data_IF_378119514994
#
_entry.id   IF_378119514994
#
_cell.length_a   1.000
_cell.length_b   1.000
_cell.length_c   1.000
_cell.angle_alpha   90.00
_cell.angle_beta   90.00
_cell.angle_gamma   90.00
#
_symmetry.space_group_name_H-M   'P 1'
#
loop_
_entity.id
_entity.type
_entity.pdbx_description
1 polymer ?
#
# COMPACT_ATOMS: atom_id res chain seq x y z
N UNK A 1 -15.06 -21.56 -15.59
CA UNK A 1 -13.14 -21.38 -14.85
C UNK A 1 -12.68 -20.20 -15.62
N UNK A 2 -12.65 -19.35 -14.54
CA UNK A 2 -11.83 -17.79 -14.63
C UNK A 2 -12.05 -17.05 -13.73
N UNK A 3 -11.07 -18.02 -13.11
CA UNK A 3 -10.30 -17.36 -11.83
C UNK A 3 -9.13 -16.68 -12.05
N UNK A 4 -9.60 -15.23 -12.30
CA UNK A 4 -8.66 -14.30 -12.51
C UNK A 4 -7.49 -14.19 -11.44
N UNK A 5 -6.86 -15.10 -11.58
CA UNK A 5 -6.04 -15.22 -10.57
C UNK A 5 -4.69 -14.40 -10.48
N UNK A 6 -5.14 -12.76 -10.03
CA UNK A 6 -4.54 -11.61 -9.60
C UNK A 6 -3.27 -12.59 -9.15
N UNK A 7 -2.19 -13.05 -10.13
CA UNK A 7 -0.71 -13.47 -10.22
C UNK A 7 0.23 -12.53 -9.70
N UNK A 8 0.20 -12.54 -7.90
CA UNK A 8 1.29 -12.17 -7.60
C UNK A 8 2.03 -10.88 -7.91
N UNK A 9 1.75 -9.82 -7.79
CA UNK A 9 2.12 -8.59 -9.00
C UNK A 9 3.09 -8.21 -8.08
N UNK A 10 4.35 -7.92 -8.15
CA UNK A 10 5.73 -7.65 -7.33
C UNK A 10 6.11 -6.26 -8.15
N UNK A 11 6.51 -5.14 -7.84
CA UNK A 11 6.99 -3.91 -7.97
C UNK A 11 8.07 -3.86 -7.59
N UNK A 12 9.39 -3.14 -7.66
CA UNK A 12 10.48 -2.92 -7.07
C UNK A 12 10.03 -1.33 -7.23
N UNK A 13 10.36 -0.29 -6.04
CA UNK A 13 10.17 0.66 -5.78
C UNK A 13 11.60 1.14 -4.97
N UNK A 14 12.41 2.71 -5.36
CA UNK A 14 13.28 3.13 -4.60
C UNK A 14 12.90 3.85 -3.93
N UNK A 15 12.98 4.00 -2.72
CA UNK A 15 12.92 4.90 -1.67
C UNK A 15 14.11 5.59 -1.61
N UNK A 16 14.59 7.12 -1.83
CA UNK A 16 15.70 7.28 -2.14
C UNK A 16 16.93 6.21 -2.78
N UNK A 17 17.36 5.67 -2.19
CA UNK A 17 18.28 4.70 -2.42
C UNK A 17 18.06 3.15 -1.93
N UNK A 18 16.87 3.13 -0.86
CA UNK A 18 16.46 2.15 -0.52
C UNK A 18 15.70 1.09 -1.14
N UNK A 19 15.90 -0.08 -1.58
CA UNK A 19 15.26 -0.64 -2.64
C UNK A 19 13.63 -1.17 -1.28
N UNK A 20 12.45 -1.12 -1.87
CA UNK A 20 11.38 -1.77 -1.47
C UNK A 20 10.57 -2.44 -2.44
N UNK A 21 9.81 -3.44 -1.98
CA UNK A 21 9.06 -4.46 -2.59
C UNK A 21 7.76 -3.87 -2.06
N UNK A 22 6.84 -4.09 -3.47
CA UNK A 22 5.79 -3.91 -3.00
C UNK A 22 4.93 -4.79 -3.95
N UNK A 23 4.00 -5.11 -2.63
CA UNK A 23 3.35 -7.14 -3.62
C UNK A 23 1.89 -6.56 -3.35
N UNK A 24 0.68 -7.25 -4.21
CA UNK A 24 -0.29 -6.64 -4.28
C UNK A 24 -0.86 -7.66 -3.68
N UNK A 25 -1.80 -7.47 -2.71
CA UNK A 25 -2.49 -8.22 -1.87
C UNK A 25 -3.59 -8.65 -1.90
N UNK A 26 -3.87 -10.00 -2.53
CA UNK A 26 -5.08 -10.77 -2.73
C UNK A 26 -6.65 -10.89 -1.86
N UNK A 27 -6.19 -10.64 -0.67
CA UNK A 27 -6.83 -10.76 0.42
C UNK A 27 -7.55 -9.25 1.11
N UNK A 28 -6.88 -8.47 0.46
CA UNK A 28 -7.36 -7.03 1.03
C UNK A 28 -8.34 -6.80 -0.04
N UNK A 29 -8.89 -5.48 0.47
CA UNK A 29 -9.84 -4.60 -0.63
C UNK A 29 -9.00 -4.34 -1.19
N UNK A 30 -8.15 -4.26 -2.61
CA UNK A 30 -7.40 -3.44 -3.21
C UNK A 30 -6.27 -2.79 -2.60
N UNK A 31 -5.58 -3.49 -1.79
CA UNK A 31 -3.96 -3.14 -1.37
C UNK A 31 -2.30 -3.41 -1.95
N UNK A 32 -2.04 -2.75 -1.68
CA UNK A 32 -0.86 -2.65 -2.17
C UNK A 32 0.67 -3.45 -0.43
N UNK A 33 1.11 -4.88 -0.49
CA UNK A 33 1.74 -4.52 0.55
C UNK A 33 2.87 -3.96 0.44
N UNK A 34 4.06 -3.54 1.36
CA UNK A 34 4.82 -2.98 1.42
C UNK A 34 6.34 -3.50 2.35
N UNK A 35 7.18 -3.78 1.40
CA UNK A 35 8.20 -4.47 2.54
C UNK A 35 9.73 -3.99 2.16
N UNK A 36 10.94 -3.93 3.90
CA UNK A 36 12.21 -3.63 3.09
C UNK A 36 12.72 -4.77 3.45
N UNK A 37 14.01 -5.53 2.61
CA UNK A 37 14.35 -6.84 2.98
C UNK A 37 13.77 -8.02 3.76
N UNK A 38 12.69 -8.18 3.39
CA UNK A 38 11.49 -9.29 3.88
C UNK A 38 10.97 -8.29 4.89
N UNK A 39 11.47 -7.73 5.70
CA UNK A 39 10.33 -7.06 6.92
C UNK A 39 8.83 -6.24 5.96
N UNK A 40 7.89 -6.88 6.49
CA UNK A 40 6.51 -5.73 6.49
C UNK A 40 6.35 -4.62 7.17
N UNK A 41 6.38 -3.49 6.48
CA UNK A 41 5.87 -2.05 6.75
C UNK A 41 4.88 -1.67 6.72
N UNK A 42 3.81 -2.19 6.33
CA UNK A 42 2.52 -1.78 6.08
C UNK A 42 2.08 -2.04 4.96
N UNK A 43 0.61 -1.56 4.29
CA UNK A 43 0.43 -1.92 3.40
C UNK A 43 -0.31 -0.31 2.30
N UNK A 44 -0.47 0.39 1.20
CA UNK A 44 -1.27 0.80 0.13
C UNK A 44 -2.73 0.23 0.28
N UNK A 45 -3.38 0.98 0.85
CA UNK A 45 -5.06 1.02 0.72
C UNK A 45 -5.33 2.15 -0.58
N UNK A 46 -6.03 1.43 -1.61
CA UNK A 46 -6.86 1.83 -2.76
C UNK A 46 -7.96 2.19 -2.39
N UNK A 47 -8.37 3.51 -2.06
CA UNK A 47 -9.44 4.42 -1.64
C UNK A 47 -10.65 4.71 -2.93
N UNK A 48 -11.83 3.86 -2.96
CA UNK A 48 -12.37 4.67 -4.41
C UNK A 48 -13.46 5.33 -3.84
N UNK A 49 -13.09 6.76 -3.58
CA UNK A 49 -14.62 7.00 -3.23
C UNK A 49 -15.57 7.60 -4.72
N UNK A 50 -17.20 7.34 -4.33
CA UNK A 50 -18.43 7.24 -5.32
C UNK A 50 -18.06 8.57 -6.54
N UNK A 51 -17.92 8.91 -7.44
CA UNK A 51 -18.01 9.95 -8.34
C UNK A 51 -16.49 10.35 -8.76
N UNK A 52 -15.39 9.86 -8.35
CA UNK A 52 -14.30 10.49 -8.60
C UNK A 52 -14.10 9.53 -9.58
N UNK A 53 -13.30 9.84 -10.88
CA UNK A 53 -12.45 8.98 -11.72
C UNK A 53 -11.47 8.16 -11.29
N UNK A 54 -10.80 8.31 -10.36
CA UNK A 54 -9.03 8.14 -9.71
C UNK A 54 -9.07 7.36 -8.48
N UNK A 55 -8.45 6.61 -7.89
CA UNK A 55 -8.06 5.96 -6.37
C UNK A 55 -7.59 7.31 -5.86
N UNK A 56 -7.49 7.09 -4.59
CA UNK A 56 -6.83 7.97 -3.42
C UNK A 56 -6.56 6.65 -2.96
N UNK A 57 -4.96 6.94 -1.98
CA UNK A 57 -4.01 6.24 -1.63
C UNK A 57 -3.45 6.16 -0.35
N UNK A 58 -3.83 5.28 0.69
CA UNK A 58 -3.54 5.45 1.98
C UNK A 58 -2.71 4.65 2.80
N UNK A 59 -1.64 5.40 3.24
CA UNK A 59 -0.48 4.37 3.77
C UNK A 59 -1.38 3.54 5.61
N UNK A 60 -1.32 2.32 5.98
CA UNK A 60 -2.09 1.83 6.64
C UNK A 60 -0.58 1.05 7.21
N UNK A 61 -0.38 1.46 8.55
CA UNK A 61 0.60 0.87 9.48
C UNK A 61 -0.17 -0.48 9.88
N UNK A 62 1.16 -1.42 10.23
CA UNK A 62 1.13 -2.60 10.76
C UNK A 62 0.23 -2.68 11.57
N UNK A 63 -1.08 -3.26 11.63
CA UNK A 63 -2.30 -3.53 12.54
C UNK A 63 -3.46 -2.76 12.45
N UNK A 64 -3.28 -1.26 11.50
CA UNK A 64 -4.20 -0.33 11.27
C UNK A 64 -5.34 -1.32 10.17
N UNK A 65 -4.63 -2.29 9.24
CA UNK A 65 -5.28 -2.99 8.41
C UNK A 65 -7.04 -3.37 8.76
N UNK A 66 -7.18 -3.58 10.19
CA UNK A 66 -8.75 -4.54 10.34
C UNK A 66 -9.55 -3.08 11.03
N UNK A 67 -8.95 -1.86 11.12
CA UNK A 67 -10.14 -1.14 11.59
C UNK A 67 -11.01 0.23 10.78
N UNK A 68 -10.12 -0.18 9.39
CA UNK A 68 -10.97 0.93 8.45
C UNK A 68 -10.94 1.92 8.91
N UNK A 69 -10.57 2.59 10.49
CA UNK A 69 -10.89 3.84 10.38
C UNK A 69 -9.44 5.00 10.04
N UNK A 70 -9.41 6.72 9.56
CA UNK A 70 -8.49 7.25 9.34
C UNK A 70 -7.26 7.34 10.14
N UNK A 71 -7.41 6.55 10.82
CA UNK A 71 -5.37 6.24 11.79
C UNK A 71 -5.08 5.39 10.64
N UNK A 72 -3.81 6.73 9.79
CA UNK A 72 -3.13 6.48 9.10
C UNK A 72 -3.22 7.69 7.88
N UNK A 73 -2.16 7.80 7.21
CA UNK A 73 -2.05 9.13 6.80
C UNK A 73 -3.04 9.58 5.91
N UNK A 74 -3.08 11.37 6.00
CA UNK A 74 -4.01 11.74 4.86
C UNK A 74 -4.25 11.19 3.00
N UNK A 75 -5.50 11.03 2.58
CA UNK A 75 -5.53 10.11 1.62
C UNK A 75 -4.82 10.88 0.65
N UNK A 76 -3.87 10.24 -0.99
CA UNK A 76 -3.33 11.26 -1.51
C UNK A 76 -3.48 10.43 -2.80
N UNK A 77 -3.36 11.23 -4.07
CA UNK A 77 -3.84 10.64 -5.51
C UNK A 77 -2.03 10.23 -5.96
N UNK A 78 -1.29 10.47 -4.86
CA UNK A 78 0.27 9.71 -5.11
C UNK A 78 0.82 8.99 -4.29
N UNK A 79 0.54 7.70 -4.64
CA UNK A 79 0.94 6.30 -4.24
C UNK A 79 2.07 6.47 -3.10
N UNK A 80 3.38 7.48 -3.94
CA UNK A 80 4.48 7.29 -3.63
C UNK A 80 4.59 7.91 -1.89
N UNK A 81 3.77 8.77 -1.86
CA UNK A 81 3.29 9.57 -0.58
C UNK A 81 3.09 7.94 0.52
N UNK A 82 2.01 7.28 0.47
CA UNK A 82 1.99 6.31 1.11
C UNK A 82 3.40 5.61 1.19
N UNK A 83 4.34 5.23 0.59
CA UNK A 83 5.24 4.68 0.80
C UNK A 83 6.39 5.68 1.64
N UNK A 84 6.66 6.79 1.19
CA UNK A 84 6.73 7.68 1.95
C UNK A 84 6.74 7.53 3.63
N UNK A 85 5.41 7.74 3.81
CA UNK A 85 5.11 7.33 5.34
C UNK A 85 5.41 6.00 5.88
N UNK A 86 4.89 5.43 5.14
CA UNK A 86 5.87 3.83 5.71
C UNK A 86 6.71 3.49 5.66
N UNK A 87 7.81 4.21 4.82
CA UNK A 87 9.34 3.64 5.44
C UNK A 87 9.87 4.99 6.39
N UNK A 88 8.91 6.19 6.35
CA UNK A 88 9.42 7.12 7.68
C UNK A 88 9.02 6.10 8.97
N UNK A 89 7.75 6.09 9.46
CA UNK A 89 7.59 4.72 10.29
C UNK A 89 8.35 3.88 10.61
N UNK A 90 9.02 3.17 9.87
CA UNK A 90 10.17 2.13 9.84
C UNK A 90 11.45 2.60 10.38
N UNK A 91 11.49 3.78 10.25
CA UNK A 91 12.86 4.32 9.88
C UNK A 91 13.96 4.24 9.11
N UNK A 92 13.49 4.80 7.33
CA UNK A 92 13.96 4.27 6.45
C UNK A 92 14.69 5.93 5.59
#
# INVERSE_FOLDING_TARGET
>A
MTGNQLDHQHAVYSYGTTPLTLMYSPTATAAWEVYYGGEYLGLIEEVRTAGEAWPMFVARLPGEEEDGGTAGAAPSRDWRLAVEVLAVHAGL
#
